data_IF_790587339672
#
_entry.id   IF_790587339672
#
_cell.length_a   1.000
_cell.length_b   1.000
_cell.length_c   1.000
_cell.angle_alpha   90.00
_cell.angle_beta   90.00
_cell.angle_gamma   90.00
#
_symmetry.space_group_name_H-M   'P 1'
#
loop_
_entity.id
_entity.type
_entity.pdbx_description
1 polymer ?
#
# COMPACT_ATOMS: atom_id res chain seq x y z
N UNK A 1 7.97 -35.48 -21.52
CA UNK A 1 6.98 -33.82 -21.13
C UNK A 1 6.80 -34.26 -19.50
N UNK A 2 8.29 -33.15 -19.23
CA UNK A 2 7.76 -32.67 -17.48
C UNK A 2 7.29 -31.58 -17.54
N UNK A 3 6.48 -31.34 -16.83
CA UNK A 3 5.40 -30.33 -17.61
C UNK A 3 5.08 -28.93 -16.19
N UNK A 4 6.11 -29.94 -15.55
CA UNK A 4 6.67 -28.47 -14.50
C UNK A 4 7.58 -28.63 -13.70
N UNK A 5 8.92 -28.02 -14.03
CA UNK A 5 10.39 -28.11 -13.92
C UNK A 5 11.09 -27.74 -12.76
N UNK A 6 10.36 -26.67 -11.98
CA UNK A 6 10.19 -26.14 -10.63
C UNK A 6 9.53 -26.04 -10.07
N UNK A 7 9.25 -27.17 -8.85
CA UNK A 7 7.84 -27.21 -7.62
C UNK A 7 8.37 -26.90 -6.46
N UNK A 8 7.62 -26.67 -6.13
CA UNK A 8 8.11 -26.73 -4.21
C UNK A 8 6.96 -26.70 -3.75
N UNK A 9 6.74 -28.19 -2.50
CA UNK A 9 5.93 -28.88 -1.74
C UNK A 9 6.31 -28.07 -0.11
N UNK A 10 5.33 -27.66 0.15
CA UNK A 10 4.98 -27.23 1.93
C UNK A 10 3.73 -28.20 2.33
N UNK A 11 3.92 -28.52 3.37
CA UNK A 11 3.18 -28.49 4.57
C UNK A 11 2.27 -27.91 5.81
N UNK A 12 0.78 -27.46 5.17
CA UNK A 12 0.96 -26.10 5.63
C UNK A 12 0.17 -27.08 7.34
N UNK A 13 0.24 -26.35 8.59
CA UNK A 13 0.26 -27.02 9.40
C UNK A 13 -1.12 -25.70 9.94
N UNK A 14 -2.48 -26.17 10.56
CA UNK A 14 -3.25 -25.45 10.63
C UNK A 14 -3.49 -25.55 11.89
N UNK A 15 -4.41 -24.92 13.20
CA UNK A 15 -4.49 -24.82 14.84
C UNK A 15 -6.19 -25.53 14.92
N UNK A 16 -6.99 -25.54 14.27
CA UNK A 16 -7.68 -26.28 14.08
C UNK A 16 -8.21 -27.35 13.06
N UNK A 17 -7.73 -28.10 12.60
CA UNK A 17 -8.20 -28.85 11.42
C UNK A 17 -6.72 -30.02 11.90
N UNK A 18 -7.36 -31.08 11.96
CA UNK A 18 -6.59 -32.50 11.37
C UNK A 18 -5.55 -32.92 10.12
N UNK A 19 -6.45 -31.91 9.13
CA UNK A 19 -5.86 -32.26 8.05
C UNK A 19 -4.93 -30.76 7.37
N UNK A 20 -3.76 -31.20 7.25
CA UNK A 20 -2.74 -30.72 6.55
C UNK A 20 -2.45 -30.26 5.44
N UNK A 21 -3.09 -29.24 5.18
CA UNK A 21 -3.29 -29.25 3.14
C UNK A 21 -1.73 -29.14 2.54
N UNK A 22 -2.11 -29.40 1.76
CA UNK A 22 -0.09 -29.38 0.59
C UNK A 22 -0.56 -28.64 -0.03
N UNK A 23 0.14 -27.63 0.17
CA UNK A 23 0.87 -26.35 -0.64
C UNK A 23 2.37 -26.83 -1.78
N UNK A 24 1.13 -27.38 -3.09
CA UNK A 24 2.11 -27.29 -4.51
C UNK A 24 2.58 -25.75 -5.27
N UNK A 25 3.54 -25.25 -5.16
CA UNK A 25 4.08 -23.83 -5.99
C UNK A 25 4.85 -24.52 -7.02
N UNK A 26 3.93 -24.76 -8.23
CA UNK A 26 4.77 -24.67 -9.62
C UNK A 26 4.70 -23.62 -10.81
N UNK A 27 4.94 -22.80 -10.12
CA UNK A 27 5.97 -21.31 -10.98
C UNK A 27 6.65 -20.72 -10.36
N UNK A 28 7.68 -20.43 -10.93
CA UNK A 28 8.70 -19.80 -10.55
C UNK A 28 7.98 -18.41 -9.66
N UNK A 29 8.69 -17.96 -8.54
CA UNK A 29 8.23 -16.19 -7.78
C UNK A 29 8.90 -15.74 -8.93
N UNK A 30 8.36 -14.80 -9.73
CA UNK A 30 8.72 -13.75 -10.28
C UNK A 30 9.01 -12.61 -9.13
N UNK A 31 10.25 -12.46 -9.56
CA UNK A 31 10.71 -11.11 -8.79
C UNK A 31 9.75 -9.79 -8.84
N UNK A 32 9.62 -9.14 -7.09
CA UNK A 32 9.17 -7.95 -7.62
C UNK A 32 9.93 -7.38 -8.43
N UNK A 33 9.31 -6.69 -9.38
CA UNK A 33 9.83 -5.58 -10.28
C UNK A 33 8.50 -4.40 -9.96
N UNK A 34 9.55 -3.18 -9.03
CA UNK A 34 9.12 -1.84 -8.91
C UNK A 34 9.65 -1.29 -7.51
N UNK A 35 10.46 -0.62 -7.06
CA UNK A 35 10.77 0.05 -6.11
C UNK A 35 9.22 -0.13 -4.46
N UNK A 36 9.81 -0.57 -3.66
CA UNK A 36 8.56 -0.17 -2.87
C UNK A 36 7.86 0.52 -2.00
N UNK A 37 7.00 0.52 -3.04
CA UNK A 37 6.07 1.86 -2.91
C UNK A 37 4.95 1.96 -1.68
N UNK A 38 5.55 2.52 -1.03
CA UNK A 38 4.60 2.94 0.70
C UNK A 38 3.25 2.50 -0.07
N UNK A 39 2.59 1.42 0.79
CA UNK A 39 1.26 0.93 0.78
C UNK A 39 1.02 0.59 2.30
N UNK A 40 -0.10 1.39 2.55
CA UNK A 40 -0.73 1.55 4.03
C UNK A 40 -1.63 -0.06 4.07
N UNK A 41 -1.13 -0.59 5.04
CA UNK A 41 -2.01 -1.98 5.37
C UNK A 41 -2.54 -2.06 6.12
N UNK A 42 -3.91 -2.10 5.94
CA UNK A 42 -5.20 -2.18 6.81
C UNK A 42 -5.09 -2.68 8.29
N UNK A 43 -4.58 -3.86 8.55
CA UNK A 43 -4.06 -4.55 9.21
C UNK A 43 -2.87 -4.01 10.46
N UNK A 44 -2.17 -3.09 10.29
CA UNK A 44 -1.57 -2.33 11.11
C UNK A 44 -2.11 -1.71 11.79
N UNK A 45 -3.41 -1.12 11.67
CA UNK A 45 -4.60 -0.51 12.70
C UNK A 45 -5.20 -1.73 13.83
N UNK A 46 -4.73 -2.86 13.83
CA UNK A 46 -5.13 -4.16 15.09
C UNK A 46 -3.55 -4.08 15.76
N UNK A 47 -2.76 -3.41 15.69
CA UNK A 47 -1.29 -3.48 16.61
C UNK A 47 -1.59 -2.07 17.40
N UNK A 48 -1.56 -2.28 18.34
CA UNK A 48 -1.79 -1.18 19.33
C UNK A 48 -0.39 -0.01 19.53
N UNK A 49 0.02 -0.69 19.06
CA UNK A 49 1.66 0.78 19.04
C UNK A 49 1.29 1.59 17.78
N UNK A 50 0.55 1.25 16.90
CA UNK A 50 0.28 1.69 15.18
C UNK A 50 -0.18 3.05 15.42
N UNK A 51 -1.08 3.55 16.30
CA UNK A 51 -1.49 4.78 16.52
C UNK A 51 -0.60 5.75 17.06
N UNK A 52 -0.12 5.65 18.17
CA UNK A 52 1.24 6.10 18.94
C UNK A 52 2.22 6.24 18.69
N UNK A 53 2.66 5.40 17.15
CA UNK A 53 3.80 5.38 16.71
C UNK A 53 3.39 6.70 15.45
N UNK A 54 2.21 6.52 14.88
CA UNK A 54 2.17 7.58 13.99
C UNK A 54 1.95 8.78 14.41
N UNK A 55 1.18 9.18 15.47
CA UNK A 55 1.43 10.28 16.16
C UNK A 55 2.59 10.81 16.76
N UNK A 56 3.49 10.01 17.36
CA UNK A 56 5.02 10.18 17.89
C UNK A 56 5.88 10.97 16.49
N UNK A 57 5.85 10.03 15.28
CA UNK A 57 6.09 10.55 14.25
C UNK A 57 5.97 12.41 13.64
N UNK A 58 4.73 12.06 13.60
CA UNK A 58 3.78 13.46 13.52
C UNK A 58 4.25 14.44 13.72
N UNK A 59 4.76 14.16 15.29
CA UNK A 59 5.05 15.64 15.89
C UNK A 59 6.46 15.60 16.20
N UNK A 60 7.07 14.65 15.95
CA UNK A 60 8.39 15.14 15.70
C UNK A 60 8.96 16.16 14.34
N UNK A 61 8.55 16.36 13.70
CA UNK A 61 9.14 17.68 12.36
C UNK A 61 7.61 18.57 12.48
N UNK A 62 8.49 19.85 12.60
CA UNK A 62 7.52 20.86 12.29
C UNK A 62 7.59 21.36 10.63
N UNK A 63 7.29 21.77 10.19
CA UNK A 63 6.70 22.04 8.67
C UNK A 63 5.09 21.47 8.15
N UNK A 64 5.63 22.03 6.75
CA UNK A 64 4.62 21.66 5.56
C UNK A 64 3.91 20.62 6.16
N UNK A 65 2.61 20.54 5.10
CA UNK A 65 1.72 18.91 5.78
C UNK A 65 2.17 18.03 4.84
N UNK A 66 3.03 18.21 3.22
CA UNK A 66 3.70 17.39 2.42
C UNK A 66 4.98 17.08 3.28
N UNK A 67 5.46 17.62 3.78
CA UNK A 67 7.00 17.47 4.73
C UNK A 67 7.02 16.42 5.98
N UNK A 68 5.73 16.65 6.44
CA UNK A 68 5.55 15.78 7.67
C UNK A 68 4.86 14.69 6.90
N UNK A 69 3.66 14.45 5.55
CA UNK A 69 3.96 13.08 5.39
C UNK A 69 4.87 12.04 4.70
N UNK A 70 5.86 13.24 4.17
CA UNK A 70 6.85 11.93 3.59
C UNK A 70 7.71 11.80 5.12
N UNK A 71 8.04 12.55 6.35
CA UNK A 71 8.66 11.83 7.32
C UNK A 71 7.54 10.60 7.74
N UNK A 72 6.34 10.89 8.15
CA UNK A 72 5.70 9.77 8.69
C UNK A 72 5.80 8.36 7.55
N UNK A 73 5.62 8.49 6.45
CA UNK A 73 5.62 7.81 5.24
C UNK A 73 6.92 6.85 5.54
N UNK A 74 7.81 7.67 5.63
CA UNK A 74 9.42 7.19 5.50
C UNK A 74 9.68 5.85 7.33
N UNK A 75 8.89 7.09 8.43
CA UNK A 75 9.01 6.15 9.71
C UNK A 75 7.83 4.88 9.56
N UNK A 76 7.16 5.42 9.23
CA UNK A 76 5.89 4.21 8.92
C UNK A 76 6.66 2.85 8.64
N UNK A 77 6.99 3.34 7.16
CA UNK A 77 7.89 1.32 6.75
C UNK A 77 9.24 1.25 7.80
N UNK A 78 9.81 1.81 8.30
CA UNK A 78 10.85 1.28 9.17
C UNK A 78 10.02 0.54 10.23
N UNK A 79 8.87 1.22 11.05
CA UNK A 79 8.16 0.41 12.05
C UNK A 79 7.48 -0.52 11.30
N UNK A 80 6.96 -0.75 10.25
CA UNK A 80 6.36 -1.77 9.33
C UNK A 80 7.16 -2.92 9.36
N UNK A 81 8.32 -3.04 8.71
CA UNK A 81 9.25 -3.75 8.38
C UNK A 81 9.79 -4.49 10.01
N UNK A 82 10.02 -3.49 11.32
CA UNK A 82 9.66 -4.34 12.44
C UNK A 82 8.97 -5.01 12.65
N UNK A 83 7.75 -4.49 12.86
CA UNK A 83 6.31 -5.41 13.22
C UNK A 83 6.00 -6.62 12.78
N UNK A 84 6.61 -6.70 11.24
CA UNK A 84 6.44 -7.95 10.26
C UNK A 84 7.72 -8.74 10.66
N UNK A 85 9.08 -8.52 11.02
CA UNK A 85 9.71 -9.34 11.97
C UNK A 85 9.24 -9.97 13.26
N UNK A 86 9.07 -9.03 14.13
CA UNK A 86 8.42 -9.80 15.30
C UNK A 86 7.56 -10.27 15.14
N UNK A 87 6.80 -9.97 14.26
CA UNK A 87 5.26 -11.27 14.13
C UNK A 87 5.89 -12.16 13.52
N UNK A 88 6.86 -12.32 12.49
CA UNK A 88 6.79 -13.78 11.82
C UNK A 88 7.94 -14.52 13.02
N UNK A 89 8.36 -13.95 14.06
CA UNK A 89 9.13 -14.34 15.39
C UNK A 89 8.26 -15.25 16.17
N UNK A 90 7.41 -14.33 16.44
CA UNK A 90 5.92 -14.80 17.29
C UNK A 90 5.06 -16.00 16.58
N UNK A 91 4.88 -16.10 15.53
CA UNK A 91 4.38 -17.03 14.65
C UNK A 91 4.82 -18.20 14.79
N UNK A 92 6.56 -18.14 14.96
CA UNK A 92 7.31 -19.54 14.56
C UNK A 92 7.39 -19.85 16.24
N UNK A 93 7.49 -18.87 17.56
CA UNK A 93 7.36 -19.74 19.10
C UNK A 93 6.12 -19.85 18.98
N UNK A 94 4.91 -19.59 19.05
CA UNK A 94 3.83 -20.14 19.28
C UNK A 94 3.39 -21.47 18.44
N UNK A 95 4.14 -21.79 17.17
CA UNK A 95 3.63 -23.23 16.67
C UNK A 95 4.42 -23.76 17.23
N UNK A 96 5.91 -23.76 17.19
CA UNK A 96 6.45 -23.89 18.47
C UNK A 96 5.98 -25.34 19.64
N UNK A 97 5.44 -23.86 20.65
CA UNK A 97 5.23 -23.94 21.89
C UNK A 97 3.76 -24.90 21.69
N UNK A 98 2.70 -24.70 20.89
CA UNK A 98 1.55 -25.69 20.21
C UNK A 98 2.33 -27.25 20.16
N UNK A 99 3.03 -27.32 19.25
CA UNK A 99 3.91 -28.50 19.04
C UNK A 99 4.25 -29.19 19.95
N UNK A 100 5.04 -28.81 21.40
CA UNK A 100 5.52 -29.47 22.39
C UNK A 100 4.46 -29.44 23.36
N UNK A 101 2.93 -28.63 23.32
CA UNK A 101 1.93 -28.56 24.43
C UNK A 101 0.98 -29.70 23.41
N UNK A 102 0.90 -30.28 22.30
CA UNK A 102 0.36 -31.12 21.18
C UNK A 102 1.44 -32.55 21.58
N UNK A 103 2.27 -33.01 22.00
CA UNK A 103 3.19 -33.73 22.98
C UNK A 103 2.74 -34.37 24.36
N UNK A 104 2.36 -33.22 25.15
CA UNK A 104 2.32 -33.73 26.64
C UNK A 104 1.03 -33.80 26.80
N UNK A 105 1.29 -34.89 28.05
CA UNK A 105 -0.16 -35.27 28.87
C UNK A 105 -1.43 -34.13 28.76
N UNK A 106 -2.22 -34.65 28.67
CA UNK A 106 -3.62 -33.55 28.59
C UNK A 106 -3.86 -33.83 30.38
N UNK A 107 -3.33 -32.75 31.19
CA UNK A 107 -3.67 -31.85 32.00
C UNK A 107 -4.66 -30.50 31.79
N UNK A 108 -5.25 -30.28 33.05
CA UNK A 108 -6.51 -28.85 32.89
C UNK A 108 -5.54 -27.40 32.42
N UNK A 109 -4.27 -27.91 33.25
CA UNK A 109 -2.79 -26.73 32.99
C UNK A 109 -2.98 -26.59 31.25
N UNK A 110 -2.56 -27.89 31.03
CA UNK A 110 -2.30 -27.92 29.35
C UNK A 110 -3.34 -27.48 28.65
N UNK A 111 -4.22 -28.06 28.98
CA UNK A 111 -5.61 -27.82 28.19
C UNK A 111 -5.54 -26.25 27.99
N UNK A 112 -5.72 -25.44 28.94
CA UNK A 112 -5.77 -23.93 29.36
C UNK A 112 -4.79 -23.25 28.06
N UNK A 113 -3.12 -24.18 28.40
CA UNK A 113 -2.39 -22.58 27.93
C UNK A 113 -2.47 -23.49 26.46
N UNK A 114 -3.18 -24.44 25.87
CA UNK A 114 -3.19 -24.80 24.36
C UNK A 114 -4.57 -23.86 23.64
N UNK A 115 -5.18 -23.61 24.57
CA UNK A 115 -6.32 -22.63 24.10
C UNK A 115 -5.70 -21.31 24.05
N UNK A 116 -5.20 -21.15 24.77
CA UNK A 116 -4.46 -19.59 24.70
C UNK A 116 -3.57 -19.38 23.88
N UNK A 117 -2.43 -20.29 23.07
CA UNK A 117 -1.45 -20.34 22.29
C UNK A 117 -2.52 -20.40 20.73
N UNK A 118 -3.29 -21.14 20.67
CA UNK A 118 -4.38 -21.36 19.73
C UNK A 118 -5.00 -20.19 19.23
N UNK A 119 -5.78 -19.14 20.18
CA UNK A 119 -6.53 -18.33 20.30
C UNK A 119 -5.17 -17.24 19.65
N UNK A 120 -4.18 -17.13 19.90
CA UNK A 120 -2.86 -15.81 19.86
C UNK A 120 -3.08 -16.06 18.38
N UNK A 121 -2.80 -17.54 17.89
CA UNK A 121 -2.38 -18.33 16.77
C UNK A 121 -3.78 -17.50 15.87
N UNK A 122 -4.88 -17.68 16.37
CA UNK A 122 -6.17 -17.14 15.40
C UNK A 122 -5.82 -15.24 15.39
N UNK A 123 -5.71 -14.69 15.83
CA UNK A 123 -5.36 -13.59 16.10
C UNK A 123 -4.42 -12.91 14.87
N UNK A 124 -3.26 -13.78 14.69
CA UNK A 124 -2.10 -13.67 13.87
C UNK A 124 -2.47 -14.10 12.86
N UNK A 125 -3.45 -14.97 12.33
CA UNK A 125 -4.26 -15.51 11.19
C UNK A 125 -5.11 -14.16 10.55
N UNK A 126 -5.94 -13.97 11.67
CA UNK A 126 -7.20 -13.02 11.03
C UNK A 126 -6.04 -11.66 10.17
N UNK A 127 -5.06 -11.60 11.15
CA UNK A 127 -4.19 -10.26 10.03
C UNK A 127 -3.58 -10.63 9.00
N UNK A 128 -3.12 -12.14 8.51
CA UNK A 128 -2.98 -12.15 7.30
C UNK A 128 -4.42 -12.34 6.31
N UNK A 129 -5.25 -12.52 6.81
CA UNK A 129 -6.76 -12.40 6.29
C UNK A 129 -6.82 -10.99 5.74
N UNK A 130 -6.84 -10.06 6.86
CA UNK A 130 -6.87 -8.52 6.46
C UNK A 130 -5.97 -8.11 5.21
N UNK A 131 -4.87 -8.43 5.35
CA UNK A 131 -3.74 -8.49 4.18
C UNK A 131 -4.21 -8.74 2.61
N UNK A 132 -4.74 -10.18 3.00
CA UNK A 132 -5.34 -10.89 1.78
C UNK A 132 -6.55 -10.20 1.00
N UNK A 133 -7.71 -10.23 1.46
CA UNK A 133 -8.99 -9.22 1.59
C UNK A 133 -8.53 -7.62 0.81
N UNK A 134 -7.37 -6.91 1.40
CA UNK A 134 -6.79 -5.73 0.60
C UNK A 134 -6.11 -5.73 -0.29
N UNK A 135 -5.66 -7.05 -0.35
CA UNK A 135 -5.19 -7.15 -2.21
C UNK A 135 -6.35 -7.91 -3.09
N UNK A 136 -7.02 -8.70 -2.91
CA UNK A 136 -8.47 -8.80 -3.24
C UNK A 136 -8.91 -7.90 -3.81
N UNK A 137 -8.96 -6.52 -3.28
CA UNK A 137 -10.05 -5.44 -3.14
C UNK A 137 -11.38 -6.11 -2.93
N UNK A 138 -11.61 -6.64 -2.60
CA UNK A 138 -13.01 -7.45 -2.35
C UNK A 138 -13.46 -7.05 -1.34
N UNK A 139 -14.29 -5.95 -1.23
CA UNK A 139 -15.75 -5.10 -0.07
C UNK A 139 -16.37 -6.10 0.22
N UNK A 140 -16.94 -7.61 -1.00
CA UNK A 140 -18.37 -8.17 -0.97
C UNK A 140 -18.23 -9.31 0.06
N UNK A 141 -17.20 -9.83 0.55
CA UNK A 141 -17.78 -11.19 1.44
C UNK A 141 -18.02 -10.59 3.09
N UNK A 142 -19.07 -9.93 3.15
CA UNK A 142 -20.24 -9.59 4.68
C UNK A 142 -20.23 -11.19 5.25
N UNK A 143 -19.33 -12.11 5.55
CA UNK A 143 -19.88 -13.05 6.42
C UNK A 143 -20.23 -14.50 5.48
N UNK A 144 -19.12 -15.00 4.75
CA UNK A 144 -19.11 -16.33 4.37
C UNK A 144 -18.40 -17.29 3.75
N UNK A 145 -17.56 -17.92 4.87
CA UNK A 145 -16.70 -19.22 5.08
C UNK A 145 -15.45 -18.47 5.11
N UNK A 146 -14.70 -18.88 5.77
CA UNK A 146 -12.78 -18.14 6.24
C UNK A 146 -12.15 -18.67 4.78
N UNK A 147 -12.28 -18.61 3.91
CA UNK A 147 -11.71 -19.21 2.94
C UNK A 147 -10.43 -18.42 2.15
N UNK A 148 -9.70 -18.59 3.15
CA UNK A 148 -8.15 -17.47 2.61
C UNK A 148 -7.35 -18.07 1.16
N UNK A 149 -7.75 -19.23 0.52
CA UNK A 149 -7.14 -20.00 -0.37
C UNK A 149 -8.14 -19.10 -1.68
N UNK A 150 -9.16 -18.71 -1.50
CA UNK A 150 -9.77 -18.18 -2.39
C UNK A 150 -9.90 -16.47 -2.96
N UNK A 151 -9.29 -15.71 -1.47
CA UNK A 151 -8.58 -14.40 -1.31
C UNK A 151 -6.96 -14.33 -1.93
N UNK A 152 -6.71 -15.69 -1.85
CA UNK A 152 -5.33 -15.60 -2.28
C UNK A 152 -5.22 -15.86 -4.14
N UNK A 153 -6.14 -16.67 -4.24
CA UNK A 153 -6.39 -17.12 -5.52
C UNK A 153 -6.93 -15.62 -6.37
N UNK A 154 -7.79 -14.96 -5.73
CA UNK A 154 -8.38 -13.65 -6.54
C UNK A 154 -6.97 -13.04 -6.79
N UNK A 155 -6.62 -12.42 -5.40
CA UNK A 155 -5.41 -11.50 -5.35
C UNK A 155 -4.28 -12.23 -6.47
N UNK A 156 -3.50 -13.49 -6.51
CA UNK A 156 -2.99 -13.56 -7.66
C UNK A 156 -3.64 -13.37 -8.73
N UNK A 157 -4.74 -13.49 -9.11
CA UNK A 157 -5.39 -13.24 -10.61
C UNK A 157 -5.52 -11.51 -10.77
N UNK A 158 -5.93 -11.14 -10.16
CA UNK A 158 -5.57 -9.45 -10.04
C UNK A 158 -4.60 -9.18 -10.02
N UNK A 159 -3.09 -9.42 -9.53
CA UNK A 159 -1.89 -9.22 -9.39
C UNK A 159 -1.61 -9.62 -10.82
N UNK A 160 -1.84 -10.65 -11.39
CA UNK A 160 -1.59 -11.13 -12.85
C UNK A 160 -2.23 -10.60 -14.07
N UNK A 161 -3.70 -9.89 -13.76
CA UNK A 161 -4.37 -9.21 -15.00
C UNK A 161 -4.01 -7.86 -14.74
N UNK A 162 -3.55 -7.01 -13.48
CA UNK A 162 -3.03 -5.64 -13.37
C UNK A 162 -1.38 -5.17 -13.57
N UNK A 163 -0.50 -6.27 -13.87
CA UNK A 163 0.80 -6.26 -14.02
C UNK A 163 1.16 -5.96 -15.38
N UNK A 164 1.58 -5.00 -15.80
CA UNK A 164 2.31 -4.09 -17.02
C UNK A 164 3.20 -4.84 -17.21
N UNK A 165 2.87 -5.81 -18.44
CA UNK A 165 4.52 -6.44 -18.60
C UNK A 165 5.36 -5.92 -19.83
N UNK A 166 4.87 -4.75 -20.29
CA UNK A 166 5.94 -3.76 -21.07
C UNK A 166 5.15 -2.62 -21.35
N UNK A 167 5.33 -1.60 -22.13
CA UNK A 167 4.97 -0.42 -21.97
C UNK A 167 5.46 -0.04 -23.99
N UNK A 168 4.52 0.51 -24.85
CA UNK A 168 4.61 0.72 -26.17
C UNK A 168 5.10 2.05 -26.36
N UNK A 169 5.85 2.10 -26.65
CA UNK A 169 6.34 3.53 -27.25
C UNK A 169 5.55 4.33 -27.93
N UNK A 170 6.05 5.53 -28.36
CA UNK A 170 5.52 6.34 -29.44
C UNK A 170 6.02 5.51 -31.05
N UNK A 171 7.20 5.06 -31.30
CA UNK A 171 7.33 4.42 -32.39
C UNK A 171 6.72 3.14 -32.77
N UNK A 172 5.84 2.56 -31.60
CA UNK A 172 5.22 1.47 -31.67
C UNK A 172 6.20 0.46 -31.44
N UNK A 173 7.09 0.20 -30.33
CA UNK A 173 8.51 -0.59 -29.59
C UNK A 173 8.06 -1.11 -29.08
N UNK A 174 7.54 -2.34 -28.30
CA UNK A 174 6.76 -2.49 -27.43
C UNK A 174 8.41 -3.17 -26.17
N UNK A 175 8.36 -2.01 -25.20
CA UNK A 175 9.78 -2.60 -24.49
C UNK A 175 9.45 -2.73 -23.09
N UNK A 176 10.04 -3.83 -22.43
CA UNK A 176 9.93 -4.70 -21.56
C UNK A 176 11.24 -4.22 -19.63
N UNK A 177 11.59 -3.94 -20.49
CA UNK A 177 12.58 -3.00 -19.57
C UNK A 177 12.31 -1.96 -18.43
N UNK A 178 12.25 -2.02 -16.90
CA UNK A 178 11.89 -1.32 -16.60
C UNK A 178 12.72 -0.04 -16.58
N UNK A 179 13.90 0.06 -16.56
CA UNK A 179 14.39 1.91 -17.47
C UNK A 179 13.42 2.48 -18.30
N UNK A 180 13.41 1.68 -19.08
CA UNK A 180 12.93 2.03 -20.49
C UNK A 180 11.03 2.51 -20.68
N UNK A 181 10.83 1.59 -19.52
CA UNK A 181 9.49 1.90 -19.34
C UNK A 181 8.72 2.94 -18.51
N UNK A 182 9.77 3.69 -17.67
CA UNK A 182 9.90 4.24 -16.85
C UNK A 182 10.57 6.04 -17.85
N UNK A 183 11.51 5.58 -18.57
CA UNK A 183 11.17 6.68 -19.57
C UNK A 183 9.99 7.09 -20.20
N UNK A 184 9.02 6.05 -20.88
CA UNK A 184 7.98 6.51 -21.80
C UNK A 184 6.85 6.76 -20.45
N UNK A 185 6.78 6.65 -19.65
CA UNK A 185 5.66 7.16 -18.40
C UNK A 185 6.08 8.58 -18.18
N UNK A 186 7.41 8.82 -17.97
CA UNK A 186 8.31 10.10 -17.69
C UNK A 186 7.87 11.03 -18.91
N UNK A 187 7.90 10.86 -19.68
CA UNK A 187 7.73 11.61 -21.17
C UNK A 187 6.75 11.93 -21.46
N UNK A 188 5.48 10.83 -21.43
CA UNK A 188 4.02 10.67 -21.22
C UNK A 188 3.59 11.90 -20.23
N UNK A 189 4.08 11.95 -19.23
CA UNK A 189 2.85 12.28 -18.14
C UNK A 189 3.92 13.77 -18.27
N UNK A 190 5.48 14.29 -18.48
CA UNK A 190 5.71 15.17 -18.67
C UNK A 190 5.18 15.94 -20.14
N UNK A 191 4.54 15.41 -20.90
CA UNK A 191 4.03 15.72 -21.90
C UNK A 191 2.91 16.59 -21.77
N UNK A 192 2.11 15.44 -20.74
CA UNK A 192 0.55 15.29 -20.73
C UNK A 192 0.04 16.55 -19.80
N UNK A 193 0.94 17.04 -18.95
CA UNK A 193 1.04 18.13 -18.28
C UNK A 193 2.00 19.41 -18.93
N UNK A 194 2.57 19.23 -19.65
CA UNK A 194 2.96 20.32 -20.24
C UNK A 194 2.09 21.07 -21.04
N UNK A 195 1.55 22.56 -21.05
CA UNK A 195 0.75 23.04 -21.55
C UNK A 195 0.51 23.38 -23.20
N UNK A 196 0.25 22.79 -23.64
CA UNK A 196 0.43 23.29 -25.39
C UNK A 196 0.42 24.50 -25.68
N UNK A 197 0.20 25.53 -25.17
CA UNK A 197 0.50 26.79 -25.69
C UNK A 197 -0.19 27.88 -25.85
N UNK A 198 -1.36 26.93 -26.54
CA UNK A 198 -2.69 27.81 -27.23
C UNK A 198 -4.00 27.55 -26.46
N UNK A 199 -4.46 28.19 -25.52
CA UNK A 199 -6.27 28.02 -25.21
C UNK A 199 -6.42 29.45 -25.45
N UNK A 200 -7.09 30.38 -26.36
CA UNK A 200 -7.88 31.66 -26.06
C UNK A 200 -8.34 31.65 -24.49
N UNK A 201 -7.49 32.35 -23.96
CA UNK A 201 -8.65 32.25 -22.77
C UNK A 201 -9.37 33.58 -22.94
N UNK A 202 -9.34 34.55 -23.81
CA UNK A 202 -10.43 35.30 -23.84
C UNK A 202 -12.05 34.56 -24.28
N UNK A 203 -12.43 33.77 -24.66
CA UNK A 203 -13.60 32.89 -24.86
C UNK A 203 -13.80 32.98 -23.47
N UNK A 204 -12.99 31.95 -22.41
CA UNK A 204 -13.36 31.46 -20.91
C UNK A 204 -13.65 33.27 -20.36
N UNK A 205 -13.05 34.41 -20.71
CA UNK A 205 -13.59 35.47 -20.12
C UNK A 205 -14.86 36.49 -21.13
N UNK A 206 -15.30 35.72 -22.34
CA UNK A 206 -15.95 36.72 -22.81
C UNK A 206 -17.41 36.27 -22.02
N UNK A 207 -17.59 35.82 -21.17
CA UNK A 207 -19.06 35.59 -19.97
C UNK A 207 -18.46 36.94 -18.72
N UNK A 208 -17.70 37.37 -18.35
CA UNK A 208 -17.48 38.54 -17.70
C UNK A 208 -17.60 40.00 -18.41
N UNK A 209 -18.44 40.69 -17.62
CA UNK A 209 -18.53 42.14 -18.13
C UNK A 209 -17.38 42.83 -17.85
N UNK A 210 -16.30 43.09 -18.54
CA UNK A 210 -15.45 43.90 -17.71
C UNK A 210 -15.86 45.22 -17.25
N UNK A 211 -15.60 45.27 -16.22
CA UNK A 211 -16.42 46.19 -14.95
C UNK A 211 -15.45 46.98 -14.69
N UNK A 212 -13.95 47.06 -14.36
CA UNK A 212 -12.53 48.08 -14.32
C UNK A 212 -12.15 48.59 -15.96
N UNK A 213 -12.65 49.75 -15.86
CA UNK A 213 -12.11 50.53 -17.05
C UNK A 213 -10.61 50.45 -17.03
N UNK A 214 -10.65 51.23 -18.19
CA UNK A 214 -8.67 51.11 -18.62
C UNK A 214 -8.07 52.54 -17.20
N UNK A 215 -8.39 53.32 -16.94
CA UNK A 215 -8.14 54.34 -16.05
C UNK A 215 -8.48 53.88 -14.61
N UNK A 216 -9.17 52.71 -14.30
CA UNK A 216 -8.89 52.47 -13.17
C UNK A 216 -8.11 51.27 -13.12
N UNK A 217 -7.40 50.84 -14.27
CA UNK A 217 -6.68 49.46 -14.34
C UNK A 217 -4.89 50.25 -14.55
N UNK A 218 -4.74 51.43 -15.07
CA UNK A 218 -3.91 52.13 -14.73
C UNK A 218 -3.38 52.58 -13.47
N UNK A 219 -4.46 53.05 -12.31
CA UNK A 219 -4.54 53.25 -11.02
C UNK A 219 -3.97 52.61 -10.28
N UNK A 220 -4.50 50.94 -10.63
CA UNK A 220 -4.06 50.63 -9.60
C UNK A 220 -2.59 49.33 -10.27
N UNK A 221 -2.31 49.66 -11.02
CA UNK A 221 -1.11 49.01 -11.67
C UNK A 221 0.00 49.96 -11.65
N UNK A 222 -0.28 51.67 -11.21
CA UNK A 222 0.71 52.43 -11.07
C UNK A 222 1.33 51.84 -9.53
N UNK A 223 2.68 52.46 -9.55
CA UNK A 223 3.39 52.62 -8.38
C UNK A 223 3.02 53.40 -7.67
N UNK A 224 3.01 52.72 -6.26
CA UNK A 224 2.40 53.45 -5.35
C UNK A 224 2.92 55.26 -4.72
N UNK A 225 2.81 56.11 -3.92
CA UNK A 225 3.20 56.92 -3.79
C UNK A 225 3.21 57.46 -2.14
N UNK A 226 4.54 57.74 -1.90
CA UNK A 226 5.07 58.22 -0.33
C UNK A 226 3.71 58.13 0.50
N UNK A 227 2.92 58.89 0.17
CA UNK A 227 1.83 59.82 0.91
C UNK A 227 0.63 58.56 0.80
N UNK A 228 0.63 57.75 -0.22
CA UNK A 228 -0.26 56.66 0.25
C UNK A 228 -0.52 55.42 1.19
N UNK A 229 0.53 55.01 1.26
CA UNK A 229 1.51 54.40 2.47
C UNK A 229 1.40 55.11 3.99
N UNK A 230 1.80 56.53 4.04
CA UNK A 230 1.22 57.31 5.51
C UNK A 230 0.15 57.42 5.89
N UNK A 231 -1.03 57.14 4.79
CA UNK A 231 -2.01 57.50 5.00
C UNK A 231 -3.40 55.81 4.92
N UNK A 232 -2.12 55.20 4.94
CA UNK A 232 -2.93 53.39 5.36
C UNK A 232 -2.86 53.14 6.45
N UNK A 233 -1.94 54.04 7.02
CA UNK A 233 -1.07 53.59 8.47
C UNK A 233 -2.15 54.22 9.53
#
# INVERSE_FOLDING_TARGET
>A
MDMFSDYSVQHLKHSFSDHCPILIQTRPSFKRFGGDCFEFESWWLTEPSCEKVIKEIWQERSGTVLEKLEHTRIGLQRWAKNIKGKRGKRLKRLQERLTVLDEKDRDDDTIVEIIDVKLELNWEMEKKEMYWEQRARLNWLRQGDKNIAFFHNHASQRRRMNMVRGLEDNDGIFKTEDDEMGHILRNYFMQLFESSGVGDTNYLLSGVSQNITKCMNQLLTADYKEQEVTNAI
#
